data_IF_755013295623
#
_entry.id   IF_755013295623
#
_cell.length_a   1.000
_cell.length_b   1.000
_cell.length_c   1.000
_cell.angle_alpha   90.00
_cell.angle_beta   90.00
_cell.angle_gamma   90.00
#
_symmetry.space_group_name_H-M   'P 1'
#
loop_
_entity.id
_entity.type
_entity.pdbx_description
1 polymer ?
#
# COMPACT_ATOMS: atom_id res chain seq x y z
N UNK A 1 4.43 -16.34 -21.30
CA UNK A 1 4.57 -16.22 -19.42
C UNK A 1 3.29 -16.79 -19.12
N UNK A 2 4.26 -17.85 -18.64
CA UNK A 2 3.13 -19.26 -17.62
C UNK A 2 1.96 -18.64 -17.08
N UNK A 3 0.47 -18.86 -16.94
CA UNK A 3 -0.52 -18.60 -16.88
C UNK A 3 -0.93 -18.46 -15.16
N UNK A 4 0.18 -19.64 -14.78
CA UNK A 4 0.13 -19.92 -13.48
C UNK A 4 0.89 -18.87 -12.75
N UNK A 5 2.47 -18.43 -13.46
CA UNK A 5 2.84 -17.56 -12.80
C UNK A 5 2.32 -16.33 -12.90
N UNK A 6 1.18 -15.73 -14.04
CA UNK A 6 0.83 -14.48 -13.48
C UNK A 6 -0.49 -14.70 -12.86
N UNK A 7 -0.89 -15.47 -12.21
CA UNK A 7 -1.73 -16.28 -10.97
C UNK A 7 -0.72 -16.03 -10.12
N UNK A 8 0.28 -16.34 -9.36
CA UNK A 8 0.95 -16.65 -8.19
C UNK A 8 1.27 -14.31 -8.63
N UNK A 9 1.82 -14.08 -9.27
CA UNK A 9 1.85 -12.34 -8.78
C UNK A 9 0.95 -11.68 -8.27
N UNK A 10 -0.42 -12.10 -9.19
CA UNK A 10 -1.66 -11.24 -8.51
C UNK A 10 -2.36 -11.47 -7.40
N UNK A 11 -2.22 -13.20 -7.04
CA UNK A 11 -3.01 -13.41 -5.41
C UNK A 11 -1.52 -12.73 -4.60
N UNK A 12 0.17 -12.60 -4.79
CA UNK A 12 0.92 -11.65 -4.03
C UNK A 12 0.62 -10.71 -3.74
N UNK A 13 0.02 -9.90 -4.92
CA UNK A 13 -0.08 -8.46 -5.10
C UNK A 13 -1.29 -8.27 -4.32
N UNK A 14 -2.28 -8.81 -4.66
CA UNK A 14 -3.25 -8.95 -3.56
C UNK A 14 -3.20 -9.14 -1.67
N UNK A 15 -2.34 -10.21 -1.87
CA UNK A 15 -2.08 -10.49 -0.54
C UNK A 15 -1.45 -9.61 0.48
N UNK A 16 -0.42 -9.24 -0.42
CA UNK A 16 0.41 -7.98 0.39
C UNK A 16 -0.30 -6.56 0.63
N UNK A 17 -1.00 -6.30 0.20
CA UNK A 17 -1.89 -5.42 -0.54
C UNK A 17 -3.01 -5.77 1.12
N UNK A 18 -3.59 -7.03 1.25
CA UNK A 18 -4.14 -7.35 2.40
C UNK A 18 -3.84 -6.78 3.44
N UNK A 19 -2.27 -7.88 3.58
CA UNK A 19 -1.12 -7.48 4.78
C UNK A 19 -1.49 -6.36 5.07
N UNK A 20 -1.21 -5.30 4.09
CA UNK A 20 -0.80 -3.80 4.37
C UNK A 20 -1.89 -3.40 5.43
N UNK A 21 -3.61 -2.95 4.99
CA UNK A 21 -4.42 -3.07 5.74
C UNK A 21 -5.04 -3.66 7.10
N UNK A 22 -4.16 -5.28 7.10
CA UNK A 22 -4.21 -5.77 8.41
C UNK A 22 -3.99 -4.97 9.44
N UNK A 23 -2.11 -4.19 8.97
CA UNK A 23 -1.06 -4.30 10.25
C UNK A 23 -1.67 -2.69 10.81
N UNK A 24 -2.37 -2.25 9.40
CA UNK A 24 -2.46 -0.54 9.54
C UNK A 24 -4.12 -0.91 11.58
N UNK A 25 -4.95 -1.60 10.72
CA UNK A 25 -5.95 -2.40 11.92
C UNK A 25 -5.48 -2.51 12.86
N UNK A 26 -4.46 -3.26 13.17
CA UNK A 26 -3.66 -4.24 14.26
C UNK A 26 -3.03 -2.86 15.24
N UNK A 27 -3.25 -1.93 14.43
CA UNK A 27 -1.92 -0.64 14.75
C UNK A 27 -2.83 0.27 15.28
N UNK A 28 -4.33 0.31 14.90
CA UNK A 28 -5.32 1.77 15.41
C UNK A 28 -5.81 0.89 16.83
N UNK A 29 -6.14 -0.72 16.59
CA UNK A 29 -6.71 -1.61 18.03
C UNK A 29 -5.46 -1.42 19.04
N UNK A 30 -4.13 -1.82 18.83
CA UNK A 30 -3.08 -1.73 19.55
C UNK A 30 -2.93 -0.13 20.11
N UNK A 31 -2.87 0.75 19.44
CA UNK A 31 -2.59 2.28 19.82
C UNK A 31 -3.38 3.18 20.27
N UNK A 32 -4.99 2.50 20.37
CA UNK A 32 -6.03 3.11 20.47
C UNK A 32 -6.42 4.58 20.06
N UNK A 33 -5.38 4.96 19.86
CA UNK A 33 -5.88 6.71 19.21
C UNK A 33 -5.14 7.02 18.20
N UNK A 34 -5.17 5.88 16.92
CA UNK A 34 -4.75 6.33 15.78
C UNK A 34 -5.65 6.04 14.86
N UNK A 35 -5.99 6.46 13.66
CA UNK A 35 -6.18 6.29 12.37
C UNK A 35 -5.52 6.08 11.15
N UNK A 36 -5.02 5.33 11.30
CA UNK A 36 -4.25 4.70 10.14
C UNK A 36 -5.25 4.01 9.34
N UNK A 37 -5.80 3.09 9.73
CA UNK A 37 -7.25 2.27 8.59
C UNK A 37 -7.96 3.36 7.80
N UNK A 38 -8.33 3.93 8.64
CA UNK A 38 -9.32 5.49 7.98
C UNK A 38 -8.74 6.24 7.17
N UNK A 39 -7.30 6.57 7.21
CA UNK A 39 -6.24 7.41 6.33
C UNK A 39 -6.40 6.74 5.66
N UNK A 40 -5.99 5.78 5.66
CA UNK A 40 -5.11 4.42 4.13
C UNK A 40 -6.16 4.16 3.65
N UNK A 41 -7.54 4.23 3.75
CA UNK A 41 -8.57 3.80 2.96
C UNK A 41 -9.42 5.59 2.24
N UNK A 42 -9.04 6.85 2.58
CA UNK A 42 -9.54 8.27 2.95
C UNK A 42 -9.91 8.52 1.52
N UNK A 43 -10.94 8.71 1.19
CA UNK A 43 -11.08 9.36 -0.24
C UNK A 43 -12.24 10.24 -0.01
N UNK A 44 -12.63 10.82 1.07
CA UNK A 44 -13.74 11.82 1.81
C UNK A 44 -12.77 13.39 0.60
N UNK A 45 -11.98 13.81 -0.09
CA UNK A 45 -11.61 14.85 -0.55
C UNK A 45 -12.25 14.55 -1.86
N UNK A 46 -12.82 13.20 -2.42
CA UNK A 46 -12.95 13.17 -3.41
C UNK A 46 -14.94 12.94 -3.73
N UNK A 47 -15.31 11.96 -2.73
CA UNK A 47 -16.55 11.32 -2.59
C UNK A 47 -17.06 11.63 -1.74
N UNK A 48 -18.23 11.98 -0.77
CA UNK A 48 -19.19 12.04 0.44
C UNK A 48 -18.41 10.64 0.90
N UNK A 49 -18.44 10.69 1.78
CA UNK A 49 -17.72 9.34 2.75
C UNK A 49 -19.33 8.61 3.21
N UNK A 50 -20.65 9.43 3.20
CA UNK A 50 -21.56 8.60 3.79
C UNK A 50 -22.13 7.99 2.36
N UNK A 51 -21.99 8.05 1.06
CA UNK A 51 -22.04 8.12 0.06
C UNK A 51 -21.55 6.32 -1.05
N UNK A 52 -20.27 6.10 0.12
CA UNK A 52 -19.27 5.46 -0.27
C UNK A 52 -19.22 4.08 0.79
N UNK A 53 -19.54 2.92 0.36
CA UNK A 53 -19.32 2.10 1.51
C UNK A 53 -18.57 1.17 1.54
N UNK A 54 -17.74 1.46 3.07
CA UNK A 54 -16.06 1.09 3.48
C UNK A 54 -15.65 -0.20 2.35
N UNK A 55 -16.42 -0.84 1.56
CA UNK A 55 -16.07 -1.98 0.99
C UNK A 55 -14.99 -1.90 -0.49
N UNK A 56 -16.02 -0.68 -1.01
CA UNK A 56 -15.39 -0.07 -2.31
C UNK A 56 -14.01 1.15 -1.79
N UNK A 57 -13.95 1.54 -0.48
CA UNK A 57 -13.12 2.01 -0.41
C UNK A 57 -11.72 1.32 -0.10
N UNK A 58 -11.64 0.09 0.35
CA UNK A 58 -11.41 -1.33 0.51
C UNK A 58 -10.52 -1.72 -1.21
N UNK A 59 -11.48 -1.58 -2.06
CA UNK A 59 -11.38 -2.14 -3.30
C UNK A 59 -10.62 -1.38 -4.12
N UNK A 60 -10.56 0.00 -3.81
CA UNK A 60 -9.71 1.28 -4.31
C UNK A 60 -8.47 0.92 -3.88
N UNK A 61 -7.84 0.56 -2.61
CA UNK A 61 -6.75 1.02 -1.90
C UNK A 61 -6.22 -1.23 -2.39
N UNK A 62 -6.88 -1.98 -2.72
CA UNK A 62 -6.16 -3.08 -2.60
C UNK A 62 -6.12 -3.09 -4.32
N UNK A 63 -6.69 -2.42 -5.05
CA UNK A 63 -6.34 -2.03 -6.28
C UNK A 63 -5.09 -0.89 -7.10
N UNK A 64 -5.08 -0.14 -5.85
CA UNK A 64 -3.64 0.60 -6.00
C UNK A 64 -2.30 0.03 -5.74
N UNK A 65 -2.76 -0.86 -4.18
CA UNK A 65 -1.53 -1.86 -4.23
C UNK A 65 -0.77 -2.92 -5.27
N UNK A 66 -2.03 -3.72 -6.00
CA UNK A 66 -1.71 -4.16 -6.83
C UNK A 66 -1.10 -3.56 -8.32
N UNK A 67 -1.56 -2.48 -8.31
CA UNK A 67 -1.06 -1.31 -9.91
C UNK A 67 0.84 -0.95 -9.14
N UNK A 68 0.96 -0.51 -8.08
CA UNK A 68 2.17 -0.75 -7.52
C UNK A 68 2.58 -1.78 -7.94
N UNK A 69 2.57 -3.05 -7.42
CA UNK A 69 2.86 -4.19 -7.86
C UNK A 69 3.26 -4.50 -9.03
N UNK A 70 2.21 -4.42 -10.10
CA UNK A 70 2.71 -4.51 -11.50
C UNK A 70 3.32 -3.99 -12.44
N UNK A 71 3.45 -2.40 -11.81
CA UNK A 71 4.16 -1.49 -12.28
C UNK A 71 5.61 -1.79 -11.68
N UNK A 72 5.83 -2.56 -10.34
CA UNK A 72 7.87 -2.86 -10.05
C UNK A 72 7.67 -4.52 -10.81
N UNK A 73 6.84 -5.27 -11.65
CA UNK A 73 7.32 -6.52 -11.92
C UNK A 73 7.39 -5.88 -13.73
N UNK A 74 6.98 -5.34 -14.21
CA UNK A 74 7.10 -4.45 -15.77
C UNK A 74 8.64 -4.00 -15.21
N UNK A 75 8.82 -3.19 -13.98
CA UNK A 75 10.65 -2.38 -14.00
C UNK A 75 11.24 -3.71 -13.84
N UNK A 76 10.79 -4.77 -13.01
CA UNK A 76 11.72 -5.55 -13.33
C UNK A 76 12.43 -6.57 -14.20
N UNK A 77 11.25 -6.77 -15.12
CA UNK A 77 11.43 -7.28 -16.41
C UNK A 77 12.28 -6.97 -17.33
N UNK A 78 12.02 -5.25 -17.41
CA UNK A 78 12.86 -4.23 -18.04
C UNK A 78 14.23 -3.68 -17.49
N UNK A 79 14.61 -3.89 -16.38
CA UNK A 79 15.69 -3.61 -15.68
C UNK A 79 15.95 -3.90 -14.18
N UNK A 80 16.75 -5.18 -13.97
CA UNK A 80 17.09 -5.05 -12.36
C UNK A 80 17.85 -3.82 -11.74
N UNK A 81 18.67 -2.88 -12.56
CA UNK A 81 19.12 -2.05 -11.60
C UNK A 81 17.91 -0.66 -11.03
N UNK A 82 17.10 -0.58 -12.36
CA UNK A 82 16.03 0.27 -12.33
C UNK A 82 14.94 -0.07 -11.11
N UNK A 83 14.70 -1.93 -11.13
CA UNK A 83 13.70 -2.29 -10.15
C UNK A 83 14.26 -1.84 -8.64
N UNK A 84 15.63 -2.15 -8.05
CA UNK A 84 16.32 -1.67 -7.14
C UNK A 84 16.00 -0.27 -7.14
N UNK A 85 16.30 0.65 -8.04
CA UNK A 85 16.39 2.22 -7.64
C UNK A 85 14.82 2.71 -7.31
N UNK A 86 13.83 2.09 -8.51
CA UNK A 86 12.80 2.21 -8.10
C UNK A 86 11.73 2.54 -7.00
N UNK A 87 12.24 1.25 -5.46
CA UNK A 87 11.89 1.85 -4.07
C UNK A 87 12.45 3.03 -3.63
N UNK A 88 13.80 4.13 -4.12
CA UNK A 88 14.01 5.07 -3.41
C UNK A 88 12.58 6.21 -4.18
N UNK A 89 12.01 6.42 -4.89
CA UNK A 89 10.72 7.06 -5.26
C UNK A 89 9.64 6.77 -4.55
N UNK A 90 9.70 5.37 -4.28
CA UNK A 90 8.41 4.82 -3.46
C UNK A 90 8.32 4.96 -2.06
N UNK A 91 9.72 4.90 -1.57
CA UNK A 91 9.29 5.30 0.06
C UNK A 91 9.33 7.01 -0.08
N UNK A 92 9.61 7.88 -0.45
CA UNK A 92 9.31 9.15 -0.72
C UNK A 92 8.13 9.24 -0.77
N UNK A 93 6.73 8.75 -2.34
CA UNK A 93 5.92 8.77 -1.90
C UNK A 93 5.42 7.99 -0.97
N UNK A 94 5.41 7.53 -0.24
CA UNK A 94 4.84 7.05 1.02
C UNK A 94 4.68 7.76 2.02
N UNK A 95 6.03 8.68 2.23
CA UNK A 95 6.62 9.91 3.42
C UNK A 95 5.82 10.73 3.11
N UNK A 96 5.31 11.20 1.54
CA UNK A 96 4.84 12.35 1.40
C UNK A 96 2.90 11.83 1.44
N UNK A 97 3.01 11.21 0.85
CA UNK A 97 1.65 10.58 1.42
C UNK A 97 0.89 10.86 2.37
N UNK A 98 1.69 10.81 3.83
CA UNK A 98 0.51 10.26 5.06
C UNK A 98 0.46 12.62 5.60
N UNK A 99 1.08 13.18 5.31
CA UNK A 99 1.02 14.68 5.68
C UNK A 99 -0.01 15.14 4.30
N UNK A 100 0.10 14.70 2.98
CA UNK A 100 -0.71 14.75 2.20
C UNK A 100 -2.42 14.53 2.21
N UNK A 101 -2.52 13.36 2.56
CA UNK A 101 -4.06 12.39 3.07
C UNK A 101 -4.52 13.58 4.00
N UNK A 102 -3.71 13.74 5.18
CA UNK A 102 -4.09 14.86 6.14
C UNK A 102 -4.56 15.64 6.53
N UNK A 103 -3.65 16.80 5.00
CA UNK A 103 -3.96 18.23 4.48
C UNK A 103 -5.39 17.97 3.82
N UNK A 104 -5.91 16.68 2.75
CA UNK A 104 -6.76 16.34 1.81
C UNK A 104 -7.85 16.74 2.93
N UNK A 105 -7.53 15.49 3.99
CA UNK A 105 -9.04 15.33 4.36
C UNK A 105 -10.12 16.28 5.19
N UNK A 106 -10.94 16.12 4.74
CA UNK A 106 -12.27 16.45 5.33
C UNK A 106 -12.78 16.42 6.60
N UNK A 107 -12.62 15.32 6.63
CA UNK A 107 -12.71 14.59 8.35
C UNK A 107 -12.45 15.30 9.35
N UNK A 108 -13.11 15.95 10.42
CA UNK A 108 -12.27 17.14 11.39
C UNK A 108 -11.41 15.90 12.27
N UNK A 109 -11.39 15.07 12.56
CA UNK A 109 -10.45 14.07 13.36
C UNK A 109 -9.25 13.86 12.54
N UNK A 110 -8.98 14.22 11.65
CA UNK A 110 -7.57 13.61 10.90
C UNK A 110 -7.01 15.18 11.27
N UNK A 111 -6.06 14.87 11.82
CA UNK A 111 -4.70 15.77 12.48
C UNK A 111 -3.42 15.31 12.16
N UNK A 112 -2.44 15.89 11.95
CA UNK A 112 -0.96 15.46 11.42
C UNK A 112 -0.75 14.77 12.99
N UNK A 113 -0.06 13.90 13.06
CA UNK A 113 0.44 13.15 14.69
C UNK A 113 1.89 12.49 13.81
N UNK A 114 2.58 12.85 14.34
CA UNK A 114 4.45 12.19 14.55
C UNK A 114 4.04 11.18 14.39
N UNK A 115 3.15 9.86 15.53
CA UNK A 115 3.62 9.34 16.26
C UNK A 115 2.84 7.85 15.38
N UNK A 116 1.57 8.75 14.52
CA UNK A 116 0.83 8.24 13.24
C UNK A 116 1.47 7.99 11.85
N UNK A 117 2.59 8.99 11.95
CA UNK A 117 3.23 9.09 10.77
C UNK A 117 4.49 8.16 10.75
N UNK A 118 4.78 7.96 11.74
CA UNK A 118 5.87 6.89 11.75
C UNK A 118 5.42 5.53 11.66
N UNK A 119 4.34 5.22 12.29
CA UNK A 119 3.96 3.93 11.96
C UNK A 119 3.04 3.56 10.55
N UNK A 120 2.63 4.87 10.07
CA UNK A 120 2.58 4.58 8.58
C UNK A 120 3.86 4.40 7.69
N UNK A 121 4.70 4.87 7.97
CA UNK A 121 6.17 4.79 7.49
C UNK A 121 6.98 3.11 7.78
N UNK A 122 6.52 2.38 9.12
CA UNK A 122 6.75 0.94 9.69
C UNK A 122 5.67 0.77 8.76
N UNK A 123 4.63 0.62 8.14
CA UNK A 123 3.66 -0.14 7.81
C UNK A 123 3.90 -0.61 6.25
N UNK A 124 4.26 0.86 5.24
CA UNK A 124 5.01 0.94 4.36
C UNK A 124 5.99 0.53 3.89
N UNK A 125 7.20 0.23 5.05
CA UNK A 125 8.19 -0.31 5.33
C UNK A 125 7.86 -1.92 4.88
N UNK A 126 7.25 -2.73 5.93
CA UNK A 126 6.73 -3.69 5.54
C UNK A 126 6.13 -4.45 4.50
N UNK A 127 5.16 -3.55 4.00
CA UNK A 127 4.82 -3.29 2.20
C UNK A 127 6.02 -3.47 1.24
N UNK A 128 6.84 -3.01 1.14
CA UNK A 128 8.06 -3.14 0.67
C UNK A 128 9.20 -4.15 0.85
N UNK A 129 9.31 -4.59 1.93
CA UNK A 129 10.02 -5.59 2.10
C UNK A 129 9.07 -6.89 1.59
N UNK A 130 8.45 -6.82 1.76
CA UNK A 130 7.72 -8.52 1.37
C UNK A 130 7.17 -8.14 -0.53
N UNK A 131 7.00 -7.02 -0.99
CA UNK A 131 7.13 -7.00 -2.35
C UNK A 131 8.73 -7.69 -3.04
N UNK A 132 9.71 -6.56 -2.25
CA UNK A 132 11.38 -6.87 -2.41
C UNK A 132 11.60 -8.29 -2.54
N UNK A 133 10.46 -9.16 -1.76
CA UNK A 133 11.16 -10.57 -1.25
C UNK A 133 10.52 -11.66 -2.24
N UNK A 134 9.28 -11.54 -2.67
CA UNK A 134 8.02 -11.92 -3.07
C UNK A 134 8.93 -12.30 -4.77
N UNK A 135 8.14 -10.54 -5.52
CA UNK A 135 8.48 -10.51 -6.74
C UNK A 135 9.69 -11.39 -7.53
N UNK A 136 11.20 -10.94 -6.82
CA UNK A 136 11.70 -11.89 -7.63
C UNK A 136 11.85 -13.13 -7.35
N UNK A 137 11.82 -13.92 -6.07
CA UNK A 137 11.08 -15.50 -6.38
C UNK A 137 9.85 -15.76 -7.16
N UNK A 138 8.84 -15.44 -7.08
CA UNK A 138 8.07 -15.72 -8.05
C UNK A 138 8.38 -15.78 -9.80
N UNK A 139 9.37 -14.31 -9.74
CA UNK A 139 10.17 -14.51 -11.13
C UNK A 139 11.20 -15.39 -11.33
N UNK A 140 11.65 -15.52 -10.37
CA UNK A 140 12.96 -16.59 -10.53
C UNK A 140 12.36 -18.53 -10.67
N UNK A 141 11.58 -18.86 -10.27
CA UNK A 141 10.64 -19.99 -10.19
C UNK A 141 10.68 -20.48 -11.44
N UNK A 142 11.34 -20.85 -11.94
CA UNK A 142 10.76 -22.53 -13.23
C UNK A 142 9.54 -23.36 -12.73
N UNK A 143 8.06 -22.48 -12.89
CA UNK A 143 7.41 -23.23 -13.15
C UNK A 143 6.76 -23.31 -14.05
#
# INVERSE_FOLDING_TARGET
>A
MNWLKIFYHLLCATTISVILLIITILMDVLLQNTHLTQLLLNIDFLINPDEVPTIIEVLIHLSIGILIYLAFLIIYHYSKSLYHLAYLPLVLIFTLMYPLLVFLAQRPFFSFSWNEFAWWLVAHLFFIILMATCLPIISKKIL
#
